data_IF_143391564296
#
_entry.id   IF_143391564296
#
_cell.length_a   1.000
_cell.length_b   1.000
_cell.length_c   1.000
_cell.angle_alpha   90.00
_cell.angle_beta   90.00
_cell.angle_gamma   90.00
#
_symmetry.space_group_name_H-M   'P 1'
#
loop_
_entity.id
_entity.type
_entity.pdbx_description
1 polymer ?
#
# COMPACT_ATOMS: atom_id res chain seq x y z
N UNK A 1 -5.20 9.24 81.17
CA UNK A 1 -6.40 10.39 81.58
C UNK A 1 -6.86 10.58 79.84
N UNK A 2 -8.18 9.11 79.55
CA UNK A 2 -9.44 10.25 79.84
C UNK A 2 -10.28 10.82 78.93
N UNK A 3 -11.00 10.44 77.75
CA UNK A 3 -12.26 9.86 78.58
C UNK A 3 -13.40 9.97 77.32
N UNK A 4 -14.27 9.17 76.81
CA UNK A 4 -15.15 9.00 76.42
C UNK A 4 -16.00 10.39 75.18
N UNK A 5 -16.33 9.37 73.81
CA UNK A 5 -17.40 8.50 73.57
C UNK A 5 -18.56 8.96 73.43
N UNK A 6 -19.59 8.64 72.50
CA UNK A 6 -20.85 8.32 72.09
C UNK A 6 -21.47 9.38 71.18
N UNK A 7 -22.39 9.33 70.25
CA UNK A 7 -23.28 8.24 70.21
C UNK A 7 -24.20 8.63 68.65
N UNK A 8 -24.35 7.09 68.54
CA UNK A 8 -25.50 6.65 67.03
C UNK A 8 -26.56 7.56 67.43
N UNK A 9 -26.89 7.59 65.85
CA UNK A 9 -28.57 7.03 65.46
C UNK A 9 -28.57 6.99 63.96
N UNK A 10 -28.83 5.91 63.58
CA UNK A 10 -29.49 5.84 62.55
C UNK A 10 -31.17 6.36 63.24
N UNK A 11 -32.15 5.75 62.15
CA UNK A 11 -32.91 4.82 61.86
C UNK A 11 -33.46 4.88 59.91
N UNK A 12 -33.50 4.04 59.42
CA UNK A 12 -34.50 3.13 58.58
C UNK A 12 -35.13 4.08 57.40
N UNK A 13 -35.54 3.29 56.35
CA UNK A 13 -36.41 2.82 55.54
C UNK A 13 -37.51 3.82 55.05
N UNK A 14 -37.16 3.34 53.64
CA UNK A 14 -38.42 3.60 52.50
C UNK A 14 -37.74 2.51 51.33
N UNK A 15 -38.72 1.41 51.28
CA UNK A 15 -38.30 0.44 49.80
C UNK A 15 -39.24 1.68 48.59
N UNK A 16 -38.31 1.37 47.29
CA UNK A 16 -38.79 1.66 45.90
C UNK A 16 -38.60 0.82 44.91
N UNK A 17 -38.97 -0.17 44.52
CA UNK A 17 -38.44 -0.97 43.30
C UNK A 17 -38.47 0.02 42.14
N UNK A 18 -38.17 -0.21 41.16
CA UNK A 18 -37.80 0.39 39.54
C UNK A 18 -36.41 -0.03 39.17
N UNK A 19 -36.68 -1.12 38.27
CA UNK A 19 -35.76 -1.16 36.60
C UNK A 19 -34.19 -1.30 36.57
N UNK A 20 -33.24 -2.32 36.63
CA UNK A 20 -32.81 -2.37 35.77
C UNK A 20 -32.74 -2.25 34.15
N UNK A 21 -32.19 -1.25 33.73
CA UNK A 21 -31.56 -1.01 32.31
C UNK A 21 -30.53 -1.14 32.48
N UNK A 22 -30.25 -2.39 31.95
CA UNK A 22 -29.11 -2.84 31.08
C UNK A 22 -28.86 -1.84 29.68
N UNK A 23 -27.99 -0.79 29.91
CA UNK A 23 -27.51 -0.24 28.70
C UNK A 23 -26.49 -1.34 28.40
N UNK A 24 -26.94 -1.99 27.18
CA UNK A 24 -26.03 -2.49 26.26
C UNK A 24 -25.27 -1.29 25.49
N UNK A 25 -24.41 -0.87 25.65
CA UNK A 25 -23.41 -0.14 24.78
C UNK A 25 -22.80 -0.73 23.53
N UNK A 26 -23.92 -0.76 22.75
CA UNK A 26 -23.69 -0.95 21.23
C UNK A 26 -22.52 0.02 20.46
N UNK A 27 -21.52 -0.37 20.97
CA UNK A 27 -20.35 0.30 19.76
C UNK A 27 -20.40 0.35 18.62
N UNK A 28 -21.32 2.15 18.26
CA UNK A 28 -21.45 1.82 16.20
C UNK A 28 -20.10 2.33 16.25
N UNK A 29 -19.59 1.39 15.58
CA UNK A 29 -18.49 1.96 14.81
C UNK A 29 -18.93 2.22 14.10
N UNK A 30 -18.75 4.02 13.56
CA UNK A 30 -18.80 4.74 12.44
C UNK A 30 -17.41 4.66 11.67
N UNK A 31 -17.44 3.88 10.80
CA UNK A 31 -16.55 3.65 9.54
C UNK A 31 -17.20 5.01 8.84
N UNK A 32 -16.46 6.28 8.98
CA UNK A 32 -16.45 7.24 7.57
C UNK A 32 -16.03 6.82 6.09
N UNK A 33 -16.75 5.73 5.67
CA UNK A 33 -16.61 4.96 4.55
C UNK A 33 -16.97 6.10 2.91
N UNK A 34 -15.97 6.44 2.65
CA UNK A 34 -15.93 7.81 1.77
C UNK A 34 -16.31 6.80 0.13
N UNK A 35 -17.62 7.01 0.12
CA UNK A 35 -17.94 6.78 -1.26
C UNK A 35 -17.54 7.70 -2.07
N UNK A 36 -16.85 7.63 -3.35
CA UNK A 36 -16.90 8.47 -4.76
C UNK A 36 -18.32 8.12 -5.41
N UNK A 37 -19.22 8.97 -5.58
CA UNK A 37 -19.98 8.86 -6.80
C UNK A 37 -19.35 9.87 -7.64
N UNK A 38 -19.26 8.59 -9.10
CA UNK A 38 -18.60 9.25 -10.34
C UNK A 38 -19.33 10.53 -11.33
N UNK A 39 -18.87 11.48 -11.50
CA UNK A 39 -19.63 12.38 -12.60
C UNK A 39 -18.68 12.07 -13.63
N UNK A 40 -19.75 11.30 -14.77
CA UNK A 40 -19.67 10.88 -16.28
C UNK A 40 -19.84 11.80 -16.92
N UNK A 41 -18.22 12.88 -17.19
CA UNK A 41 -17.74 13.94 -18.30
C UNK A 41 -18.00 13.33 -19.52
N UNK A 42 -19.16 13.52 -20.46
CA UNK A 42 -18.80 13.08 -21.64
C UNK A 42 -18.16 14.21 -22.64
N UNK A 43 -16.76 13.40 -22.92
CA UNK A 43 -16.03 14.35 -23.94
C UNK A 43 -16.56 13.52 -25.74
N UNK A 44 -16.84 14.61 -26.40
CA UNK A 44 -17.25 14.38 -27.91
C UNK A 44 -15.66 14.54 -28.52
N UNK A 45 -15.58 13.04 -28.94
CA UNK A 45 -14.60 12.76 -30.27
C UNK A 45 -14.87 13.39 -31.68
N UNK A 46 -14.04 14.49 -32.13
CA UNK A 46 -13.74 14.76 -33.76
C UNK A 46 -12.97 14.14 -34.29
N UNK A 47 -13.58 12.95 -35.48
CA UNK A 47 -12.53 12.04 -36.34
C UNK A 47 -12.09 13.31 -36.94
N UNK A 48 -10.24 13.09 -37.24
CA UNK A 48 -9.97 13.58 -38.50
C UNK A 48 -8.57 12.34 -39.00
N UNK A 49 -9.13 11.90 -40.18
CA UNK A 49 -8.51 10.95 -40.35
C UNK A 49 -7.08 11.53 -40.90
N UNK A 50 -6.26 10.88 -40.86
CA UNK A 50 -4.82 10.49 -41.67
C UNK A 50 -4.24 9.34 -42.40
N UNK A 51 -3.88 9.41 -43.85
CA UNK A 51 -3.14 8.32 -44.54
C UNK A 51 -1.91 8.46 -44.13
N UNK A 52 -1.24 7.16 -43.64
CA UNK A 52 0.05 6.55 -43.53
C UNK A 52 0.40 6.32 -44.57
N UNK A 53 1.56 6.54 -45.20
CA UNK A 53 2.41 6.00 -46.35
C UNK A 53 3.29 4.80 -45.68
N UNK A 54 3.52 3.65 -45.31
CA UNK A 54 4.95 2.74 -44.85
C UNK A 54 5.80 3.08 -46.40
N UNK A 55 6.72 3.09 -45.68
CA UNK A 55 8.16 2.79 -46.07
C UNK A 55 9.22 1.82 -45.43
N UNK A 56 9.36 0.65 -45.80
CA UNK A 56 10.29 -0.25 -44.96
C UNK A 56 11.67 0.00 -45.33
N UNK A 57 12.37 0.10 -44.09
CA UNK A 57 13.55 -0.26 -43.84
C UNK A 57 14.04 -1.21 -42.48
N UNK A 58 13.78 -2.59 -42.62
CA UNK A 58 14.41 -3.50 -42.03
C UNK A 58 16.10 -3.05 -41.76
N UNK A 59 16.51 -3.60 -40.82
CA UNK A 59 17.83 -4.23 -40.19
C UNK A 59 18.84 -3.17 -40.14
N UNK A 60 19.14 -3.44 -38.71
CA UNK A 60 20.27 -3.17 -38.00
C UNK A 60 20.12 -2.66 -36.30
N UNK A 61 19.55 -3.25 -35.28
CA UNK A 61 19.16 -2.78 -34.02
C UNK A 61 18.82 -4.34 -33.30
N UNK A 62 19.71 -4.74 -33.24
CA UNK A 62 20.41 -5.99 -31.86
C UNK A 62 20.92 -5.57 -31.31
N UNK A 63 20.79 -5.31 -30.05
CA UNK A 63 21.82 -5.28 -28.71
C UNK A 63 21.24 -4.22 -27.85
N UNK A 64 20.84 -3.08 -28.62
CA UNK A 64 20.52 -1.55 -26.85
C UNK A 64 19.65 -2.32 -26.72
N UNK A 65 18.23 -2.68 -27.42
CA UNK A 65 16.70 -2.68 -27.14
C UNK A 65 16.57 -3.77 -25.70
N UNK A 66 17.84 -4.12 -25.07
CA UNK A 66 17.36 -5.44 -24.06
C UNK A 66 17.49 -4.96 -22.29
N UNK A 67 17.89 -3.94 -22.54
CA UNK A 67 18.54 -2.90 -21.02
C UNK A 67 17.76 -2.00 -20.72
N UNK A 68 16.76 -1.37 -21.75
CA UNK A 68 15.44 -0.72 -21.49
C UNK A 68 14.02 -1.16 -21.28
N UNK A 69 13.89 -2.40 -21.48
CA UNK A 69 12.51 -3.05 -21.23
C UNK A 69 12.02 -2.77 -19.40
N UNK A 70 10.64 -2.67 -19.14
CA UNK A 70 10.85 -2.95 -18.03
C UNK A 70 10.84 -3.84 -17.03
N UNK A 71 11.03 -3.84 -15.99
CA UNK A 71 11.06 -5.65 -15.15
C UNK A 71 9.75 -6.08 -15.50
N UNK A 72 8.76 -6.06 -15.94
CA UNK A 72 7.76 -6.62 -16.02
C UNK A 72 7.29 -7.05 -17.24
N UNK A 73 8.25 -6.93 -18.10
CA UNK A 73 8.55 -7.52 -19.48
C UNK A 73 8.99 -8.29 -19.55
N UNK A 74 9.77 -9.00 -18.74
CA UNK A 74 10.19 -10.41 -18.78
C UNK A 74 8.76 -11.76 -18.10
N UNK A 75 7.79 -10.97 -18.18
CA UNK A 75 6.59 -11.99 -17.97
C UNK A 75 6.14 -12.38 -19.86
N UNK A 76 5.84 -13.18 -20.01
CA UNK A 76 5.16 -14.10 -21.38
C UNK A 76 3.72 -13.72 -21.68
N UNK A 77 3.45 -12.36 -22.29
CA UNK A 77 2.43 -12.53 -23.60
C UNK A 77 0.48 -12.94 -22.21
N UNK A 78 0.49 -11.78 -21.18
CA UNK A 78 -0.67 -11.64 -20.89
C UNK A 78 -1.21 -10.26 -20.38
N UNK A 79 -0.40 -9.12 -21.30
CA UNK A 79 -0.46 -7.63 -20.63
C UNK A 79 -1.96 -7.37 -20.21
N UNK A 80 -2.58 -7.33 -20.36
CA UNK A 80 -4.12 -7.04 -20.75
C UNK A 80 -4.98 -7.87 -19.44
N UNK A 81 -4.43 -8.96 -19.20
CA UNK A 81 -4.92 -9.52 -17.77
C UNK A 81 -4.32 -9.43 -16.48
N UNK A 82 -3.06 -8.95 -16.41
CA UNK A 82 -2.08 -8.72 -14.75
C UNK A 82 -2.24 -7.56 -14.80
N UNK A 83 -1.98 -7.36 -13.23
CA UNK A 83 -2.07 -6.06 -12.59
C UNK A 83 -0.30 -5.74 -11.87
N UNK A 84 0.08 -5.06 -12.73
CA UNK A 84 1.44 -4.55 -12.13
C UNK A 84 0.81 -3.99 -10.72
N UNK A 85 1.76 -4.26 -9.67
CA UNK A 85 1.77 -3.68 -8.35
C UNK A 85 2.84 -3.58 -8.12
N UNK A 86 3.34 -2.38 -7.28
CA UNK A 86 4.54 -2.21 -7.03
C UNK A 86 4.48 -1.82 -5.06
N UNK A 87 5.40 -1.67 -4.24
CA UNK A 87 5.54 -0.87 -2.81
C UNK A 87 6.70 -0.51 -3.15
N UNK A 88 6.79 0.61 -2.56
CA UNK A 88 7.90 1.53 -2.77
C UNK A 88 8.20 2.67 -1.45
N UNK A 89 9.06 2.13 -0.61
CA UNK A 89 9.34 3.18 0.43
C UNK A 89 10.04 4.40 -0.08
N UNK A 90 9.14 5.37 -0.53
CA UNK A 90 10.05 6.94 -1.18
C UNK A 90 10.91 7.62 -0.66
N UNK A 91 11.44 7.64 0.56
CA UNK A 91 12.40 7.90 2.26
C UNK A 91 11.71 9.29 1.81
N UNK A 92 11.50 9.59 2.75
CA UNK A 92 10.68 11.19 3.30
C UNK A 92 11.74 12.45 2.45
N UNK A 93 11.11 12.90 1.80
CA UNK A 93 11.51 14.63 1.54
C UNK A 93 12.63 15.29 2.59
N UNK A 94 13.90 15.56 2.12
CA UNK A 94 14.68 16.21 2.60
C UNK A 94 16.04 16.97 2.01
N UNK A 95 16.01 18.12 2.68
CA UNK A 95 17.04 18.71 1.35
C UNK A 95 18.58 18.84 2.16
N UNK A 96 18.88 17.54 2.89
CA UNK A 96 19.97 17.03 3.18
C UNK A 96 20.85 16.36 2.23
N UNK A 97 22.22 16.57 1.70
CA UNK A 97 22.78 16.09 1.13
C UNK A 97 24.05 14.77 1.27
N UNK A 98 24.33 14.23 0.75
CA UNK A 98 23.97 13.45 -0.30
C UNK A 98 22.34 12.77 -0.52
N UNK A 99 21.61 12.62 -1.43
CA UNK A 99 20.74 12.23 -1.54
C UNK A 99 19.26 12.99 -1.10
N UNK A 100 19.18 14.48 -1.28
CA UNK A 100 18.46 15.77 -1.07
C UNK A 100 17.25 14.83 -2.34
N UNK A 101 15.53 15.45 -1.90
CA UNK A 101 14.40 14.90 -2.62
C UNK A 101 14.85 15.55 -3.75
N UNK A 102 15.49 17.04 -3.88
CA UNK A 102 15.96 17.23 -5.62
C UNK A 102 16.67 16.48 -6.43
N UNK A 103 17.71 15.71 -5.71
CA UNK A 103 18.41 14.92 -6.40
C UNK A 103 17.84 14.00 -6.63
N UNK A 104 16.91 13.03 -5.96
CA UNK A 104 16.62 12.10 -6.45
C UNK A 104 15.44 11.91 -7.06
N UNK A 105 14.48 12.86 -6.59
CA UNK A 105 13.07 13.11 -7.92
C UNK A 105 13.35 12.71 -9.64
N UNK A 106 14.65 12.98 -10.08
CA UNK A 106 14.44 13.16 -11.54
C UNK A 106 14.94 11.57 -11.55
N UNK A 107 15.47 11.05 -10.46
CA UNK A 107 15.51 9.40 -11.01
C UNK A 107 14.27 8.55 -10.64
N UNK A 108 13.69 8.81 -9.38
CA UNK A 108 12.43 8.52 -9.33
C UNK A 108 11.36 8.77 -10.28
N UNK A 109 11.02 10.18 -11.56
CA UNK A 109 10.36 10.25 -12.34
C UNK A 109 10.29 9.22 -13.65
N UNK A 110 11.92 8.67 -13.35
CA UNK A 110 12.57 7.90 -14.83
C UNK A 110 11.94 6.76 -14.51
N UNK A 111 12.25 6.27 -13.20
CA UNK A 111 11.85 4.85 -12.87
C UNK A 111 10.30 4.56 -12.88
N UNK A 112 9.63 5.60 -12.18
CA UNK A 112 8.62 5.38 -12.30
C UNK A 112 7.39 5.24 -13.53
N UNK A 113 7.62 6.29 -14.52
CA UNK A 113 7.36 6.06 -15.89
C UNK A 113 7.73 5.51 -16.47
N UNK A 114 9.18 4.59 -16.50
CA UNK A 114 9.75 3.03 -16.78
C UNK A 114 8.63 2.13 -16.60
N UNK A 115 8.36 1.77 -15.21
CA UNK A 115 7.73 0.80 -14.54
C UNK A 115 6.17 1.16 -15.05
N UNK A 116 5.87 1.70 -14.90
CA UNK A 116 4.75 2.08 -15.29
C UNK A 116 3.30 0.83 -14.59
N UNK A 117 3.83 0.97 -12.95
CA UNK A 117 2.59 0.29 -12.02
C UNK A 117 1.72 0.36 -12.36
N UNK A 118 0.41 -0.42 -12.38
CA UNK A 118 -1.14 0.27 -12.54
C UNK A 118 -1.15 0.73 -10.59
N UNK A 119 -0.34 -0.01 -10.32
CA UNK A 119 -0.94 0.17 -8.36
C UNK A 119 0.34 0.46 -7.49
N UNK A 120 0.53 1.20 -7.04
CA UNK A 120 1.84 1.59 -5.81
C UNK A 120 1.39 1.61 -4.56
N UNK A 121 1.86 1.16 -3.74
CA UNK A 121 2.16 1.22 -2.32
C UNK A 121 3.24 1.95 -1.75
N UNK A 122 2.89 3.02 -1.33
CA UNK A 122 4.25 4.04 -0.88
C UNK A 122 4.23 4.05 0.34
N UNK A 123 5.54 4.28 0.74
CA UNK A 123 5.59 4.98 2.08
C UNK A 123 6.81 6.00 2.12
N UNK A 124 6.93 6.29 3.50
CA UNK A 124 7.39 7.72 3.90
C UNK A 124 7.14 8.83 3.20
N UNK A 125 6.23 8.76 2.31
CA UNK A 125 5.83 10.17 1.61
C UNK A 125 5.60 11.60 1.94
N UNK A 126 6.20 12.60 1.76
CA UNK A 126 5.78 13.95 2.38
C UNK A 126 4.51 14.65 1.46
N UNK A 127 3.30 15.18 1.85
CA UNK A 127 2.81 15.84 1.16
C UNK A 127 3.29 16.83 -0.15
N UNK A 128 4.19 17.42 -0.01
CA UNK A 128 4.50 18.11 -0.76
C UNK A 128 5.37 17.19 -2.29
N UNK A 129 6.04 15.85 -1.56
CA UNK A 129 6.68 14.48 -2.44
C UNK A 129 5.71 14.17 -3.31
N UNK A 130 4.38 13.60 -2.73
CA UNK A 130 3.32 12.82 -3.25
C UNK A 130 2.67 13.56 -4.51
N UNK A 131 2.79 15.23 -4.61
CA UNK A 131 2.28 16.15 -5.22
C UNK A 131 3.27 15.55 -6.72
N UNK A 132 4.49 16.16 -6.27
CA UNK A 132 5.60 16.01 -6.93
C UNK A 132 5.80 14.61 -8.10
N UNK A 133 5.30 13.29 -7.12
CA UNK A 133 5.11 12.10 -8.11
C UNK A 133 4.06 12.31 -9.04
N UNK A 134 3.01 12.92 -8.21
CA UNK A 134 2.07 12.98 -9.22
C UNK A 134 1.93 13.64 -11.02
N UNK A 135 2.62 14.80 -10.35
CA UNK A 135 2.97 15.90 -11.22
C UNK A 135 4.08 14.59 -12.68
N UNK A 136 4.90 13.87 -11.85
CA UNK A 136 5.81 13.49 -12.75
C UNK A 136 5.48 12.17 -13.06
N UNK A 137 4.16 11.40 -12.56
CA UNK A 137 3.46 10.33 -13.32
C UNK A 137 2.64 10.74 -14.64
N UNK A 138 1.72 12.03 -14.42
CA UNK A 138 1.12 12.68 -15.18
C UNK A 138 -0.52 12.28 -14.97
N UNK A 139 -1.39 12.86 -15.97
CA UNK A 139 -2.68 13.24 -15.42
C UNK A 139 -3.58 11.86 -15.00
N UNK A 140 -3.07 10.75 -15.52
CA UNK A 140 -4.08 9.58 -15.83
C UNK A 140 -3.86 9.16 -14.86
N UNK A 141 -2.50 9.00 -13.48
CA UNK A 141 -1.97 9.03 -12.52
C UNK A 141 -3.44 9.95 -11.25
N UNK A 142 -4.02 9.08 -10.21
CA UNK A 142 -4.03 9.97 -8.76
C UNK A 142 -3.66 8.81 -7.65
N UNK A 143 -4.37 9.31 -6.80
CA UNK A 143 -3.32 8.66 -5.60
C UNK A 143 -4.38 8.44 -4.03
N UNK A 144 -4.73 7.88 -3.41
CA UNK A 144 -5.19 7.91 -1.74
C UNK A 144 -4.57 7.93 -0.95
N UNK A 145 -4.86 8.79 0.02
CA UNK A 145 -4.16 8.63 1.66
C UNK A 145 -4.71 9.97 2.05
N UNK A 146 -4.25 9.68 3.16
CA UNK A 146 -4.08 10.89 4.43
C UNK A 146 -2.14 10.79 5.12
N UNK A 147 -2.38 11.94 5.75
CA UNK A 147 -1.33 11.97 6.64
C UNK A 147 -1.33 11.40 7.88
N UNK A 148 -0.38 10.91 8.64
CA UNK A 148 -0.39 9.91 9.42
C UNK A 148 -0.56 11.00 10.66
N UNK A 149 -0.94 11.96 10.92
CA UNK A 149 -0.77 13.06 12.17
C UNK A 149 -1.98 13.83 11.68
N UNK A 150 -2.71 13.16 10.48
CA UNK A 150 -4.15 13.89 9.77
C UNK A 150 -3.71 14.80 8.84
N UNK A 151 -5.19 14.72 7.51
CA UNK A 151 -4.84 15.53 6.61
C UNK A 151 -3.37 15.92 5.45
N UNK A 152 -3.05 16.97 5.80
CA UNK A 152 -1.58 17.06 5.08
C UNK A 152 -0.25 16.76 5.65
N UNK A 153 -0.71 16.63 6.90
CA UNK A 153 0.87 16.22 8.13
C UNK A 153 1.46 14.98 7.95
N UNK A 154 2.81 15.42 8.32
CA UNK A 154 3.69 14.05 7.92
C UNK A 154 3.65 13.24 7.25
N UNK A 155 4.14 11.76 7.75
CA UNK A 155 4.33 10.98 6.57
C UNK A 155 2.76 10.12 6.09
N UNK A 156 2.71 9.77 5.06
CA UNK A 156 1.71 8.87 4.37
C UNK A 156 2.08 7.64 3.90
N UNK A 157 1.17 6.41 4.19
CA UNK A 157 1.25 5.26 3.66
C UNK A 157 0.02 5.52 2.56
N UNK A 158 0.53 6.62 1.39
CA UNK A 158 -0.18 6.59 0.16
C UNK A 158 -0.64 5.48 -1.19
N UNK A 159 -1.56 5.72 -1.92
CA UNK A 159 -1.49 4.84 -2.75
C UNK A 159 -1.80 5.56 -4.16
N UNK A 160 -0.95 4.89 -4.92
CA UNK A 160 -1.06 5.76 -6.70
C UNK A 160 -1.44 4.80 -7.21
N UNK A 161 -2.32 5.21 -8.02
CA UNK A 161 -2.66 3.98 -9.33
C UNK A 161 -3.32 4.49 -10.59
N UNK A 162 -3.10 3.87 -11.63
CA UNK A 162 -3.26 4.38 -13.16
C UNK A 162 -5.30 4.40 -13.27
N UNK A 163 -5.42 5.63 -13.18
CA UNK A 163 -6.73 5.49 -13.18
C UNK A 163 -8.03 5.15 -14.47
N UNK A 164 -7.07 4.84 -16.21
CA UNK A 164 -7.44 3.93 -16.99
C UNK A 164 -7.49 2.80 -16.24
N UNK A 165 -6.56 2.15 -16.03
CA UNK A 165 -6.68 0.95 -15.66
C UNK A 165 -7.96 0.69 -14.27
N UNK A 166 -7.53 1.49 -13.34
CA UNK A 166 -8.23 1.50 -11.73
C UNK A 166 -9.31 2.18 -11.40
N UNK A 167 -10.18 2.07 -11.14
CA UNK A 167 -11.02 3.44 -10.38
C UNK A 167 -11.41 2.80 -8.71
N UNK A 168 -10.83 3.27 -7.81
CA UNK A 168 -10.87 3.28 -6.51
C UNK A 168 -12.90 3.16 -6.26
N UNK A 169 -13.75 2.30 -5.33
CA UNK A 169 -14.87 2.18 -5.06
C UNK A 169 -15.19 2.44 -3.94
N UNK A 170 -14.21 2.30 -2.80
CA UNK A 170 -14.37 2.58 -1.28
C UNK A 170 -12.94 2.52 -0.69
N UNK A 171 -12.25 3.17 0.43
CA UNK A 171 -11.44 3.36 1.09
C UNK A 171 -11.83 3.46 2.30
N UNK A 172 -10.35 3.38 3.12
CA UNK A 172 -10.46 4.05 4.50
C UNK A 172 -8.75 4.10 4.81
N UNK A 173 -8.74 4.54 6.04
CA UNK A 173 -7.32 4.78 7.13
C UNK A 173 -7.72 3.82 8.29
N UNK A 174 -6.73 3.65 9.04
CA UNK A 174 -6.58 2.99 10.12
C UNK A 174 -5.08 3.37 10.87
N UNK A 175 -4.70 3.79 12.27
CA UNK A 175 -3.73 4.06 12.74
C UNK A 175 -3.41 2.95 13.70
N UNK A 176 -1.85 2.14 13.87
CA UNK A 176 -1.36 0.76 14.01
C UNK A 176 -1.09 1.51 15.91
N UNK A 177 -2.57 1.01 16.40
CA UNK A 177 -2.76 1.12 17.47
C UNK A 177 -4.33 0.60 18.50
N UNK A 178 -4.14 0.49 19.68
CA UNK A 178 -5.40 0.06 20.20
C UNK A 178 -6.68 0.91 19.95
N UNK A 179 -6.41 2.03 19.27
CA UNK A 179 -6.99 3.19 19.14
C UNK A 179 -7.61 3.36 17.47
N UNK A 180 -7.63 2.31 16.88
CA UNK A 180 -7.32 2.33 14.99
C UNK A 180 -8.04 3.31 14.19
N UNK A 181 -9.02 4.17 14.76
CA UNK A 181 -9.98 5.24 14.50
C UNK A 181 -9.18 6.59 14.61
N UNK A 182 -8.36 6.43 16.02
CA UNK A 182 -8.17 8.29 16.09
C UNK A 182 -6.77 8.54 15.79
N UNK A 183 -6.93 9.93 15.33
CA UNK A 183 -6.14 10.15 13.97
C UNK A 183 -4.33 10.31 15.22
N UNK A 184 -3.41 10.06 14.59
CA UNK A 184 -2.48 10.59 15.13
C UNK A 184 -1.79 9.49 16.39
N UNK A 185 -3.11 8.30 16.68
CA UNK A 185 -2.88 7.28 17.88
C UNK A 185 -1.42 6.47 17.70
N UNK A 186 -0.99 6.09 18.82
CA UNK A 186 -0.22 5.45 19.12
C UNK A 186 -0.03 4.64 20.56
N UNK A 187 0.28 3.79 20.56
CA UNK A 187 -0.23 3.22 21.93
C UNK A 187 0.80 2.19 22.55
N UNK A 188 1.78 1.52 21.44
CA UNK A 188 2.90 0.26 21.63
C UNK A 188 3.73 0.17 22.13
N UNK A 189 4.18 1.46 22.65
CA UNK A 189 5.66 1.76 23.33
C UNK A 189 5.93 2.54 21.99
N UNK A 190 5.61 2.48 20.64
CA UNK A 190 6.62 3.59 19.39
C UNK A 190 6.48 4.96 19.83
N UNK A 191 7.13 5.11 19.17
CA UNK A 191 7.74 7.09 18.92
C UNK A 191 7.16 7.44 17.66
N UNK A 192 6.80 6.71 17.15
CA UNK A 192 6.31 6.83 15.23
C UNK A 192 5.02 6.74 15.14
N UNK A 193 4.24 7.40 14.48
CA UNK A 193 2.71 6.95 14.17
C UNK A 193 3.00 6.38 13.47
N UNK A 194 2.52 5.28 13.25
CA UNK A 194 2.34 4.31 11.89
C UNK A 194 0.63 4.15 11.74
N UNK A 195 0.44 4.14 10.79
CA UNK A 195 -0.79 3.83 9.99
C UNK A 195 -1.35 2.61 8.89
N UNK A 196 -2.34 2.52 8.19
CA UNK A 196 -2.76 1.72 6.93
C UNK A 196 -3.60 2.02 6.02
N UNK A 197 -3.48 2.77 4.77
CA UNK A 197 -4.87 2.79 3.77
C UNK A 197 -4.87 1.84 3.37
N UNK A 198 -5.95 1.08 3.21
CA UNK A 198 -7.01 0.32 2.27
C UNK A 198 -7.57 1.09 0.78
N UNK A 199 -7.64 0.24 -0.38
CA UNK A 199 -8.69 0.88 -0.96
C UNK A 199 -8.87 -0.46 -1.66
N UNK A 200 -9.99 -0.36 -2.07
CA UNK A 200 -11.00 -1.56 -3.04
C UNK A 200 -11.13 -0.77 -4.35
N UNK A 201 -10.07 -1.57 -4.92
CA UNK A 201 -10.51 -1.40 -6.40
C UNK A 201 -11.36 -1.89 -7.56
N UNK A 202 -11.69 -1.33 -8.47
CA UNK A 202 -12.11 -1.99 -9.73
C UNK A 202 -11.02 -2.25 -11.12
N UNK A 203 -10.89 -2.99 -11.62
CA UNK A 203 -10.31 -3.24 -12.71
C UNK A 203 -11.24 -2.78 -13.94
N UNK A 204 -11.43 -1.60 -14.37
CA UNK A 204 -11.94 -1.26 -15.29
C UNK A 204 -11.81 -1.42 -17.04
N UNK A 205 -10.40 -1.85 -16.90
CA UNK A 205 -10.11 -1.98 -18.33
C UNK A 205 -10.37 -4.10 -18.63
N UNK A 206 -10.12 -4.57 -17.38
CA UNK A 206 -11.04 -5.85 -17.43
C UNK A 206 -12.50 -5.74 -17.91
N UNK A 207 -12.92 -5.11 -17.53
CA UNK A 207 -14.20 -4.62 -17.52
C UNK A 207 -14.85 -4.36 -19.06
N UNK A 208 -14.01 -3.47 -20.09
CA UNK A 208 -14.29 -3.53 -21.02
C UNK A 208 -13.88 -4.28 -22.05
N UNK A 209 -13.04 -4.84 -21.53
CA UNK A 209 -12.74 -6.60 -22.54
C UNK A 209 -13.50 -7.68 -23.07
N UNK A 210 -14.63 -7.93 -22.06
CA UNK A 210 -15.58 -8.64 -20.99
C UNK A 210 -17.16 -8.10 -21.27
N UNK A 211 -17.43 -8.80 -22.85
CA UNK A 211 -19.13 -8.10 -22.99
C UNK A 211 -20.40 -8.58 -21.96
N UNK A 212 -19.97 -9.41 -20.84
CA UNK A 212 -20.32 -9.21 -19.94
C UNK A 212 -20.46 -8.39 -18.71
N UNK A 213 -21.21 -7.37 -18.77
CA UNK A 213 -21.30 -6.33 -17.70
C UNK A 213 -21.00 -6.71 -16.18
N UNK A 214 -21.58 -7.98 -16.40
CA UNK A 214 -22.01 -8.78 -14.74
C UNK A 214 -20.96 -8.98 -13.94
N UNK A 215 -19.46 -9.39 -14.78
CA UNK A 215 -18.57 -9.84 -13.56
C UNK A 215 -16.95 -8.40 -13.74
N UNK A 216 -17.72 -7.93 -12.73
CA UNK A 216 -16.74 -6.76 -12.06
C UNK A 216 -15.66 -7.37 -11.51
N UNK A 217 -14.30 -6.89 -12.24
CA UNK A 217 -13.26 -7.72 -11.00
C UNK A 217 -12.98 -6.47 -10.45
N UNK A 218 -13.29 -6.96 -8.93
CA UNK A 218 -12.18 -6.08 -7.89
C UNK A 218 -11.52 -6.87 -6.82
N UNK A 219 -10.90 -5.70 -6.62
CA UNK A 219 -9.79 -6.28 -5.42
C UNK A 219 -9.61 -5.57 -4.39
N UNK A 220 -9.44 -5.66 -2.74
CA UNK A 220 -8.73 -4.95 -2.15
C UNK A 220 -6.83 -4.64 -2.07
N UNK A 221 -6.32 -3.55 -1.66
CA UNK A 221 -4.73 -3.19 -1.75
C UNK A 221 -5.11 -2.66 -0.38
N UNK A 222 -4.04 -3.04 0.51
CA UNK A 222 -4.17 -2.00 1.94
C UNK A 222 -2.62 -1.53 1.83
N UNK A 223 -1.75 -1.11 2.07
CA UNK A 223 -0.31 -0.21 2.20
C UNK A 223 -0.30 0.35 3.49
N UNK A 224 1.27 -0.11 4.01
CA UNK A 224 1.42 0.61 5.38
C UNK A 224 3.12 0.48 5.26
N UNK A 225 3.39 1.19 6.64
CA UNK A 225 5.04 0.89 7.19
C UNK A 225 4.92 0.47 8.55
N UNK A 226 5.47 -0.26 8.93
CA UNK A 226 5.08 -0.77 10.14
C UNK A 226 6.72 0.34 10.72
N UNK A 227 6.46 0.33 12.14
CA UNK A 227 7.41 0.63 13.13
C UNK A 227 8.72 0.32 13.07
N UNK A 228 9.53 0.84 12.75
CA UNK A 228 11.21 0.61 12.33
C UNK A 228 11.69 0.23 13.89
N UNK A 229 11.49 0.11 14.89
CA UNK A 229 12.22 -0.04 16.60
C UNK A 229 11.62 -0.56 16.85
N UNK A 230 10.27 -0.91 17.18
CA UNK A 230 9.74 -1.60 18.73
C UNK A 230 9.25 -3.12 18.19
N UNK A 231 9.79 -3.83 18.04
CA UNK A 231 9.22 -5.46 17.70
C UNK A 231 7.46 -5.69 18.40
N UNK A 232 7.29 -5.34 19.67
CA UNK A 232 5.67 -5.67 20.21
C UNK A 232 4.82 -4.97 19.32
N UNK A 233 5.34 -3.63 18.53
CA UNK A 233 4.14 -2.52 17.93
C UNK A 233 4.20 -3.20 17.01
N UNK A 234 5.54 -4.40 15.90
CA UNK A 234 5.11 -4.67 14.66
C UNK A 234 4.30 -5.24 14.90
N UNK A 235 4.52 -6.58 15.57
CA UNK A 235 3.50 -8.03 16.35
C UNK A 235 1.97 -7.32 15.99
N UNK A 236 1.74 -6.28 16.96
CA UNK A 236 0.18 -5.77 17.22
C UNK A 236 -0.34 -5.73 16.10
N UNK A 237 0.66 -4.57 15.17
CA UNK A 237 0.12 -4.22 13.69
C UNK A 237 -0.20 -5.34 12.87
N UNK A 238 1.00 -6.29 12.58
CA UNK A 238 0.45 -7.52 12.13
C UNK A 238 -1.14 -7.86 12.00
N UNK A 239 -1.43 -8.31 13.47
CA UNK A 239 -2.49 -8.79 14.39
C UNK A 239 -3.67 -8.01 13.98
N UNK A 240 -3.97 -6.37 13.91
CA UNK A 240 -4.60 -5.70 13.79
C UNK A 240 -5.17 -5.75 12.16
N UNK A 241 -4.28 -5.34 11.25
CA UNK A 241 -4.21 -5.47 10.09
C UNK A 241 -4.80 -7.05 9.52
N UNK A 242 -4.45 -8.30 10.02
CA UNK A 242 -4.70 -9.48 9.82
C UNK A 242 -6.42 -9.20 9.65
N UNK A 243 -7.12 -8.54 11.40
CA UNK A 243 -8.19 -8.17 11.51
C UNK A 243 -9.18 -7.69 10.72
N UNK A 244 -8.63 -6.54 10.25
CA UNK A 244 -9.35 -5.75 9.35
C UNK A 244 -9.20 -6.16 7.76
N UNK A 245 -8.19 -6.89 7.45
CA UNK A 245 -8.23 -7.95 6.23
C UNK A 245 -9.47 -8.82 6.37
N UNK A 246 -9.80 -9.61 7.58
CA UNK A 246 -10.97 -10.30 7.90
C UNK A 246 -12.27 -9.66 7.55
N UNK A 247 -12.83 -8.56 7.97
CA UNK A 247 -14.05 -7.90 8.02
C UNK A 247 -14.22 -7.39 6.36
N UNK A 248 -13.25 -7.21 5.48
CA UNK A 248 -13.22 -7.09 4.22
C UNK A 248 -14.20 -8.49 3.57
N UNK A 249 -14.70 -8.10 2.54
CA UNK A 249 -15.73 -9.22 1.35
C UNK A 249 -14.60 -10.32 1.14
N UNK A 250 -14.76 -11.65 1.79
CA UNK A 250 -13.93 -12.65 1.44
C UNK A 250 -13.89 -13.49 0.33
N UNK A 251 -14.78 -12.96 -0.40
CA UNK A 251 -14.73 -13.50 -2.17
C UNK A 251 -13.81 -12.33 -2.69
N UNK A 252 -13.26 -11.55 -2.52
CA UNK A 252 -12.49 -10.29 -3.26
C UNK A 252 -10.96 -10.92 -2.91
N UNK A 253 -10.05 -10.88 -3.84
CA UNK A 253 -8.94 -11.10 -3.68
C UNK A 253 -8.17 -9.80 -2.82
N UNK A 254 -7.08 -9.91 -1.90
CA UNK A 254 -6.31 -9.06 -1.25
C UNK A 254 -5.28 -8.96 -1.92
N UNK A 255 -4.47 -7.67 -1.84
CA UNK A 255 -3.30 -7.71 -2.04
C UNK A 255 -2.61 -6.51 -0.40
N UNK A 256 -1.66 -6.73 -0.41
CA UNK A 256 -0.90 -6.59 1.35
C UNK A 256 0.27 -5.67 0.78
N UNK A 257 0.73 -4.48 0.83
CA UNK A 257 1.54 -3.42 0.09
C UNK A 257 2.62 -2.85 1.18
N UNK A 258 4.20 -3.09 1.81
CA UNK A 258 4.86 -2.27 2.74
C UNK A 258 5.71 -2.80 2.98
N UNK A 259 6.24 -1.89 3.45
CA UNK A 259 7.68 -1.55 4.46
C UNK A 259 7.88 -2.50 5.80
N UNK A 260 7.91 -3.52 6.09
CA UNK A 260 7.52 -4.22 6.99
C UNK A 260 8.65 -4.09 8.03
N UNK A 261 9.86 -3.26 8.06
CA UNK A 261 10.75 -2.91 8.76
C UNK A 261 11.36 -4.28 9.60
N UNK A 262 11.18 -5.28 9.17
CA UNK A 262 11.74 -6.61 9.46
C UNK A 262 12.03 -7.85 8.35
N UNK A 263 12.95 -8.64 8.34
CA UNK A 263 13.48 -9.36 7.26
C UNK A 263 12.14 -10.61 7.23
N UNK A 264 11.67 -11.00 6.04
CA UNK A 264 10.69 -11.98 5.28
C UNK A 264 11.34 -13.56 5.83
N UNK A 265 10.78 -14.47 6.20
CA UNK A 265 10.74 -15.48 6.49
C UNK A 265 12.18 -15.61 8.32
N UNK A 266 12.48 -14.31 8.85
CA UNK A 266 13.51 -13.98 10.18
C UNK A 266 12.73 -13.68 10.99
N UNK A 267 11.20 -13.18 10.87
CA UNK A 267 11.14 -12.68 12.51
C UNK A 267 9.06 -13.40 12.22
N UNK A 268 8.65 -13.22 13.51
CA UNK A 268 7.46 -13.68 13.79
C UNK A 268 6.69 -12.70 12.93
N UNK A 269 6.83 -11.47 12.68
CA UNK A 269 5.74 -10.73 11.87
C UNK A 269 5.50 -11.06 10.64
N UNK A 270 6.34 -11.81 10.18
CA UNK A 270 6.28 -12.88 8.69
C UNK A 270 5.33 -13.70 8.70
N UNK A 271 5.61 -14.74 9.40
CA UNK A 271 4.93 -16.03 10.14
C UNK A 271 3.40 -15.32 10.51
N UNK A 272 3.42 -14.03 11.40
CA UNK A 272 2.04 -14.00 11.17
C UNK A 272 1.09 -13.56 10.30
N UNK A 273 1.73 -12.52 9.28
CA UNK A 273 1.52 -12.12 8.05
C UNK A 273 0.77 -13.49 7.48
N UNK A 274 1.59 -14.17 6.82
CA UNK A 274 1.69 -15.46 5.92
C UNK A 274 1.30 -16.63 5.90
N UNK A 275 1.21 -16.65 7.79
CA UNK A 275 0.91 -17.97 8.34
C UNK A 275 -0.70 -18.10 8.50
N UNK A 276 -1.35 -19.52 8.66
CA UNK A 276 -2.67 -20.31 8.27
C UNK A 276 -3.39 -19.54 6.64
N UNK A 277 -2.67 -19.66 5.93
CA UNK A 277 -2.81 -19.80 4.43
C UNK A 277 -3.77 -18.78 3.82
N UNK A 278 -3.72 -17.37 4.59
CA UNK A 278 -4.58 -16.34 4.32
C UNK A 278 -3.78 -15.39 3.31
N UNK A 279 -2.70 -15.49 3.33
CA UNK A 279 -1.96 -14.56 2.73
C UNK A 279 -0.28 -15.24 2.30
N UNK A 280 0.08 -15.07 0.69
CA UNK A 280 1.54 -15.48 0.50
C UNK A 280 2.08 -14.55 0.13
N UNK A 281 3.42 -14.81 -0.15
CA UNK A 281 4.50 -13.72 -0.41
C UNK A 281 4.56 -13.88 -1.73
N UNK A 282 4.16 -13.10 -2.59
CA UNK A 282 4.32 -12.84 -4.42
C UNK A 282 5.70 -13.31 -4.74
N UNK A 283 6.89 -13.01 -3.59
CA UNK A 283 7.79 -13.27 -4.40
C UNK A 283 8.64 -14.61 -4.38
N UNK A 284 7.97 -15.33 -3.04
CA UNK A 284 7.95 -16.98 -2.56
C UNK A 284 7.16 -17.47 -4.00
N UNK A 285 5.69 -17.14 -4.03
CA UNK A 285 4.76 -17.36 -4.92
C UNK A 285 5.16 -17.32 -6.18
N UNK A 286 6.03 -16.72 -6.95
CA UNK A 286 6.31 -16.31 -8.39
C UNK A 286 6.61 -17.31 -9.03
N UNK A 287 6.09 -17.56 -10.44
CA UNK A 287 6.63 -18.26 -11.31
C UNK A 287 7.92 -18.03 -11.96
N UNK A 288 8.59 -16.55 -11.95
CA UNK A 288 9.74 -16.13 -12.43
C UNK A 288 10.11 -15.07 -11.29
N UNK A 289 11.41 -14.91 -10.97
CA UNK A 289 12.01 -14.19 -10.36
C UNK A 289 13.54 -13.09 -10.78
N UNK A 290 13.75 -11.83 -10.31
CA UNK A 290 14.67 -11.03 -10.66
C UNK A 290 15.49 -11.70 -9.40
N UNK A 291 16.77 -11.30 -9.66
CA UNK A 291 17.35 -11.28 -8.47
C UNK A 291 17.57 -11.04 -7.08
N UNK A 292 17.74 -11.40 -6.17
CA UNK A 292 17.43 -10.94 -4.48
C UNK A 292 18.27 -10.16 -4.41
N UNK A 293 17.93 -8.90 -3.76
CA UNK A 293 18.93 -8.39 -3.05
C UNK A 293 18.18 -7.79 -1.77
N UNK A 294 18.84 -7.31 -0.90
CA UNK A 294 18.51 -6.47 0.94
C UNK A 294 17.32 -5.06 -0.04
N UNK A 295 15.74 -5.37 -0.08
CA UNK A 295 15.27 -4.11 -0.35
C UNK A 295 15.63 -2.53 0.34
N UNK A 296 16.31 -2.69 2.00
CA UNK A 296 17.01 -1.84 2.50
C UNK A 296 18.13 -1.56 2.06
N UNK A 297 19.17 -0.52 1.23
CA UNK A 297 20.60 -0.63 1.68
C UNK A 297 21.35 1.01 2.01
N UNK A 298 20.39 1.40 2.42
CA UNK A 298 20.70 2.72 3.13
C UNK A 298 21.39 3.87 1.92
N UNK A 299 21.44 3.94 0.98
CA UNK A 299 22.49 4.17 0.32
C UNK A 299 23.94 3.45 -0.28
N UNK A 300 24.12 2.69 0.43
CA UNK A 300 25.43 1.44 0.46
C UNK A 300 25.30 0.82 -0.50
N UNK A 301 26.40 0.07 -1.00
CA UNK A 301 26.66 -1.03 -1.95
C UNK A 301 25.28 -1.63 -1.99
N UNK A 302 24.85 -2.54 -2.96
CA UNK A 302 23.81 -3.36 -2.80
C UNK A 302 24.46 -5.05 -2.27
N UNK A 303 23.42 -5.47 -1.54
CA UNK A 303 23.46 -6.77 -1.27
C UNK A 303 22.83 -7.55 -1.59
N UNK A 304 23.47 -8.83 -2.30
CA UNK A 304 22.79 -9.69 -3.25
C UNK A 304 22.16 -11.05 -2.08
N UNK A 305 21.22 -11.82 -1.88
CA UNK A 305 20.81 -12.30 -1.15
C UNK A 305 20.35 -11.98 0.17
N UNK A 306 20.24 -10.27 0.40
CA UNK A 306 20.13 -9.93 1.31
C UNK A 306 18.73 -9.72 1.95
N UNK A 307 18.62 -9.43 3.25
CA UNK A 307 17.09 -9.33 3.65
C UNK A 307 16.02 -8.21 3.14
N UNK A 308 14.86 -8.92 2.57
CA UNK A 308 13.57 -8.15 2.08
C UNK A 308 12.37 -7.85 3.40
N UNK A 309 13.06 -6.40 3.31
CA UNK A 309 11.81 -5.82 4.42
C UNK A 309 10.23 -4.60 3.89
N UNK A 310 10.71 -5.12 2.44
CA UNK A 310 9.65 -4.35 1.60
C UNK A 310 8.81 -5.79 1.18
N UNK A 311 7.86 -5.99 1.33
CA UNK A 311 6.63 -7.12 0.74
C UNK A 311 5.60 -6.80 0.09
N UNK A 312 5.37 -7.62 -0.91
CA UNK A 312 3.81 -7.81 -1.50
C UNK A 312 3.54 -8.91 -1.53
N UNK A 313 2.36 -8.93 -0.33
CA UNK A 313 1.43 -9.85 0.34
C UNK A 313 0.14 -10.51 -0.76
N UNK A 314 -0.58 -11.32 -1.29
CA UNK A 314 -1.46 -12.10 -1.85
C UNK A 314 -2.26 -12.56 -1.15
N UNK A 315 -3.59 -12.66 -1.17
CA UNK A 315 -4.26 -14.08 -1.54
C UNK A 315 -4.01 -15.09 -1.84
N UNK A 316 -4.13 -16.26 -1.67
CA UNK A 316 -4.13 -17.33 -2.10
C UNK A 316 -4.21 -17.89 -3.80
N UNK A 317 -5.47 -17.21 -3.87
CA UNK A 317 -5.91 -17.21 -4.95
C UNK A 317 -5.66 -16.57 -6.29
N UNK A 318 -4.58 -15.72 -5.77
CA UNK A 318 -3.68 -14.57 -6.59
C UNK A 318 -2.49 -15.46 -7.03
N UNK A 319 -2.39 -15.87 -8.57
CA UNK A 319 -0.96 -16.06 -8.83
C UNK A 319 -0.10 -15.00 -9.05
N UNK A 320 1.40 -15.53 -8.95
CA UNK A 320 2.36 -13.94 -9.25
C UNK A 320 3.07 -14.58 -10.37
N UNK A 321 3.16 -14.13 -11.50
CA UNK A 321 3.37 -14.56 -12.65
C UNK A 321 5.23 -14.14 -12.70
N UNK A 322 5.19 -13.20 -11.95
CA UNK A 322 6.95 -12.73 -11.83
C UNK A 322 7.17 -11.42 -10.89
N UNK A 323 8.10 -11.57 -9.99
CA UNK A 323 8.25 -10.78 -8.83
C UNK A 323 9.64 -9.96 -8.90
N UNK A 324 9.80 -9.20 -8.77
CA UNK A 324 11.55 -8.15 -8.81
C UNK A 324 11.71 -7.68 -7.65
N UNK A 325 12.75 -7.16 -7.43
CA UNK A 325 13.75 -6.09 -6.75
C UNK A 325 14.31 -5.28 -7.98
N UNK A 326 13.71 -4.12 -7.68
CA UNK A 326 14.01 -3.03 -8.87
C UNK A 326 15.20 -2.75 -8.38
N UNK A 327 16.70 -2.38 -8.77
CA UNK A 327 17.76 -2.13 -9.06
C UNK A 327 18.02 -0.83 -9.70
N UNK A 328 17.48 -0.15 -10.12
CA UNK A 328 17.47 1.03 -11.14
C UNK A 328 18.11 2.23 -9.99
N UNK A 329 19.36 2.59 -11.05
CA UNK A 329 19.97 4.19 -10.54
C UNK A 329 19.98 4.52 -11.90
N UNK A 330 20.65 5.72 -11.74
CA UNK A 330 21.10 6.80 -12.81
C UNK A 330 22.60 7.57 -12.38
N UNK A 331 23.55 7.23 -12.76
CA UNK A 331 24.91 7.70 -12.37
C UNK A 331 25.29 7.20 -10.76
N UNK A 332 25.04 6.61 -10.76
CA UNK A 332 24.79 5.95 -9.40
C UNK A 332 24.08 6.43 -8.24
N UNK A 333 22.76 7.27 -8.66
CA UNK A 333 21.88 7.99 -7.81
C UNK A 333 20.64 6.86 -7.75
N UNK A 334 20.11 6.60 -6.59
CA UNK A 334 19.44 5.74 -6.06
C UNK A 334 17.98 6.87 -6.19
N UNK A 335 16.68 6.01 -6.40
CA UNK A 335 15.72 7.28 -6.10
C UNK A 335 15.56 7.33 -5.05
N UNK A 336 15.28 6.33 -4.21
CA UNK A 336 15.11 5.80 -2.46
C UNK A 336 16.53 4.82 -2.13
N UNK A 337 16.31 5.42 -0.75
CA UNK A 337 17.46 4.03 -0.01
C UNK A 337 16.66 2.88 0.51
N UNK A 338 15.46 2.27 -0.43
CA UNK A 338 15.26 1.03 -0.50
C UNK A 338 14.57 0.94 -1.98
N UNK A 339 14.97 -0.12 -2.52
CA UNK A 339 14.76 -0.77 -3.42
C UNK A 339 12.96 -1.08 -3.65
N UNK A 340 12.54 -0.70 -5.01
CA UNK A 340 11.61 -0.70 -4.87
C UNK A 340 10.83 -2.65 -5.36
N UNK A 341 9.79 -2.98 -4.61
CA UNK A 341 9.69 -4.55 -5.10
C UNK A 341 8.28 -4.52 -6.05
N UNK A 342 8.42 -5.52 -6.79
CA UNK A 342 7.44 -5.29 -7.92
C UNK A 342 6.84 -7.18 -8.12
N UNK A 343 5.92 -7.04 -8.51
CA UNK A 343 4.62 -8.04 -8.65
C UNK A 343 4.14 -7.58 -9.87
N UNK A 344 3.64 -8.74 -10.68
CA UNK A 344 2.88 -8.91 -12.14
C UNK A 344 2.11 -10.02 -11.65
N UNK A 345 1.10 -9.74 -11.49
CA UNK A 345 -0.35 -10.82 -10.59
C UNK A 345 -1.83 -10.81 -11.05
N UNK A 346 -2.15 -11.70 -11.49
CA UNK A 346 -3.35 -11.93 -12.26
C UNK A 346 -4.26 -13.16 -11.37
N UNK A 347 -6.13 -13.33 -11.16
CA UNK A 347 -6.54 -13.95 -10.43
C UNK A 347 -7.85 -14.09 -11.63
#
# INVERSE_FOLDING_TARGET
MDDRASGMTEPEDAAGAGGQLRERAAGAAFSRRAVLRGAAATAAVGAASVTAVASASAREAGSAAYEDRPAYAAAPHDENRSLRVMTFNLRYASDTRPNSWAERRPVMRKLLRREAPHVIGTQEGLYGQLRDIAADLGPHYDWVGTGRAGGSKDEFAAVFYDARRLAPVEYDHFWLSDTPYAIGSRTWGNTVIRMATWVRFRDIEYSQDHQDHQTQREFFLLNTHLDHAVQYARERSAELIKERLAELDPALPRVVTGDFNVAAHKNPVYDAMTGGGRLVDSWDAADGRSAQYATFHGYRPLVPDGDRIDWILTSPSVRTRYASINTYSVDGQFPSDHLPVQASIAW
#
